data_IF_391959222818
#
_entry.id   IF_391959222818
#
_cell.length_a   1.000
_cell.length_b   1.000
_cell.length_c   1.000
_cell.angle_alpha   90.00
_cell.angle_beta   90.00
_cell.angle_gamma   90.00
#
_symmetry.space_group_name_H-M   'P 1'
#
loop_
_entity.id
_entity.type
_entity.pdbx_description
1 polymer ?
#
# COMPACT_ATOMS: atom_id res chain seq x y z
N UNK A 1 -28.95 11.79 22.20
CA UNK A 1 -28.42 10.74 22.93
C UNK A 1 -27.02 10.41 22.09
N UNK A 2 -26.26 11.67 21.94
CA UNK A 2 -25.07 11.14 20.88
C UNK A 2 -23.89 12.13 21.55
N UNK A 3 -23.67 12.69 22.77
CA UNK A 3 -23.02 13.47 22.93
C UNK A 3 -21.71 13.42 24.21
N UNK A 4 -21.87 11.91 24.99
CA UNK A 4 -21.41 11.40 25.82
C UNK A 4 -20.36 10.83 25.30
N UNK A 5 -19.77 10.65 23.80
CA UNK A 5 -18.70 9.80 23.67
C UNK A 5 -17.29 11.00 23.35
N UNK A 6 -16.48 10.90 24.09
CA UNK A 6 -15.59 11.53 24.33
C UNK A 6 -14.53 11.83 22.60
N UNK A 7 -14.21 12.81 22.22
CA UNK A 7 -13.67 12.70 20.91
C UNK A 7 -12.45 11.62 20.45
N UNK A 8 -12.09 11.70 21.48
CA UNK A 8 -10.92 10.47 21.11
C UNK A 8 -11.65 9.27 21.06
N UNK A 9 -12.60 8.71 21.58
CA UNK A 9 -13.49 7.64 21.58
C UNK A 9 -14.02 7.49 20.09
N UNK A 10 -14.25 8.98 19.55
CA UNK A 10 -15.23 9.23 17.99
C UNK A 10 -13.91 8.57 17.02
N UNK A 11 -12.90 9.61 17.67
CA UNK A 11 -11.70 9.21 16.30
C UNK A 11 -11.28 7.64 16.60
N UNK A 12 -10.98 7.01 17.73
CA UNK A 12 -10.67 5.85 17.56
C UNK A 12 -11.54 4.86 16.50
N UNK A 13 -13.30 4.98 17.16
CA UNK A 13 -13.64 4.60 16.40
C UNK A 13 -13.78 4.47 15.00
N UNK A 14 -13.41 5.38 14.63
CA UNK A 14 -13.42 5.60 12.54
C UNK A 14 -12.44 5.13 12.37
N UNK A 15 -11.01 5.22 12.87
CA UNK A 15 -9.71 4.64 12.76
C UNK A 15 -9.61 2.95 12.87
N UNK A 16 -10.10 2.76 13.88
CA UNK A 16 -10.64 0.88 13.97
C UNK A 16 -11.78 0.78 12.83
N UNK A 17 -12.38 1.09 12.65
CA UNK A 17 -13.59 0.69 11.35
C UNK A 17 -12.52 0.70 10.17
N UNK A 18 -12.23 2.10 10.03
CA UNK A 18 -11.59 2.11 8.36
C UNK A 18 -10.01 1.01 8.62
N UNK A 19 -9.59 0.72 9.50
CA UNK A 19 -8.21 -0.57 9.54
C UNK A 19 -9.29 -2.06 9.38
N UNK A 20 -10.16 -2.44 9.91
CA UNK A 20 -10.87 -2.97 9.93
C UNK A 20 -11.61 -3.53 8.55
N UNK A 21 -11.93 -2.44 7.86
CA UNK A 21 -11.97 -2.80 6.26
C UNK A 21 -11.15 -2.73 5.43
N UNK A 22 -9.71 -2.60 6.10
CA UNK A 22 -8.59 -2.83 5.17
C UNK A 22 -8.21 -4.27 6.00
N UNK A 23 -8.09 -4.68 6.66
CA UNK A 23 -8.08 -6.43 6.95
C UNK A 23 -8.88 -6.94 6.36
N UNK A 24 -10.68 -6.59 6.05
CA UNK A 24 -11.31 -7.40 5.36
C UNK A 24 -11.58 -7.29 3.92
N UNK A 25 -10.61 -5.87 3.39
CA UNK A 25 -10.73 -6.39 1.80
C UNK A 25 -8.92 -7.16 1.59
N UNK A 26 -8.04 -7.42 2.77
CA UNK A 26 -7.05 -8.23 2.19
C UNK A 26 -7.82 -9.75 2.65
N UNK A 27 -8.57 -9.70 3.37
CA UNK A 27 -9.05 -11.32 3.89
C UNK A 27 -9.56 -11.92 2.24
N UNK A 28 -10.63 -10.56 1.83
CA UNK A 28 -11.28 -10.86 0.35
C UNK A 28 -10.62 -11.37 -0.37
N UNK A 29 -9.60 -10.46 -0.96
CA UNK A 29 -8.30 -11.21 -1.68
C UNK A 29 -7.18 -12.48 -1.46
N UNK A 30 -7.16 -12.60 0.00
CA UNK A 30 -6.57 -13.91 0.19
C UNK A 30 -7.43 -15.33 -0.16
N UNK A 31 -8.61 -15.13 0.86
CA UNK A 31 -9.49 -15.96 0.03
C UNK A 31 -10.02 -16.23 -1.32
N UNK A 32 -9.60 -15.19 -2.36
CA UNK A 32 -10.30 -14.99 -3.79
C UNK A 32 -9.36 -15.86 -4.27
N UNK A 33 -7.62 -15.47 -3.93
CA UNK A 33 -6.94 -15.98 -4.27
C UNK A 33 -6.46 -17.41 -4.03
N UNK A 34 -7.33 -18.04 -2.79
CA UNK A 34 -6.79 -19.56 -2.77
C UNK A 34 -8.54 -20.02 -3.41
N UNK A 35 -9.14 -19.26 -3.49
CA UNK A 35 -10.44 -19.79 -4.32
C UNK A 35 -9.99 -20.29 -5.63
N UNK A 36 -9.14 -19.23 -6.46
CA UNK A 36 -8.94 -18.91 -7.56
C UNK A 36 -7.30 -20.04 -8.07
N UNK A 37 -6.61 -20.78 -6.92
CA UNK A 37 -5.47 -21.52 -7.23
C UNK A 37 -6.19 -22.98 -7.30
N UNK A 38 -7.38 -23.14 -5.79
CA UNK A 38 -7.61 -24.68 -5.76
C UNK A 38 -8.75 -24.94 -7.22
N UNK A 39 -9.18 -23.96 -7.92
CA UNK A 39 -10.35 -24.02 -9.16
C UNK A 39 -9.18 -23.65 -9.98
N UNK A 40 -8.44 -23.53 -10.10
CA UNK A 40 -7.31 -23.01 -11.64
C UNK A 40 -6.57 -25.19 -11.15
N UNK A 41 -6.12 -25.73 -10.16
CA UNK A 41 -6.11 -26.98 -10.16
C UNK A 41 -6.93 -27.65 -10.87
N UNK A 42 -7.91 -27.80 -10.78
CA UNK A 42 -9.83 -27.97 -11.27
C UNK A 42 -9.68 -28.29 -12.33
N UNK A 43 -9.64 -27.20 -13.25
CA UNK A 43 -10.04 -26.41 -14.42
C UNK A 43 -9.04 -27.08 -15.54
N UNK A 44 -7.55 -27.06 -14.74
CA UNK A 44 -6.79 -27.28 -15.87
C UNK A 44 -5.86 -28.34 -15.74
N UNK A 45 -6.53 -29.29 -14.94
CA UNK A 45 -5.78 -30.46 -14.76
C UNK A 45 -4.26 -30.73 -13.76
N UNK A 46 -3.91 -29.42 -13.57
CA UNK A 46 -2.53 -29.46 -13.25
C UNK A 46 -2.02 -29.56 -12.13
N UNK A 47 -1.74 -31.05 -11.41
CA UNK A 47 -1.39 -30.65 -9.92
C UNK A 47 -0.06 -30.16 -9.54
N UNK A 48 0.35 -29.69 -8.61
CA UNK A 48 1.54 -29.22 -7.97
C UNK A 48 2.95 -30.05 -8.35
N UNK A 49 2.58 -30.93 -8.18
CA UNK A 49 3.78 -32.34 -8.45
C UNK A 49 3.65 -32.16 -9.99
N UNK A 50 3.06 -32.06 -10.76
CA UNK A 50 2.88 -31.86 -12.21
C UNK A 50 4.13 -30.66 -12.62
N UNK A 51 2.75 -29.62 -12.26
CA UNK A 51 4.06 -28.73 -12.14
C UNK A 51 4.91 -27.93 -11.75
N UNK A 52 5.65 -28.53 -10.91
CA UNK A 52 6.93 -28.45 -10.68
C UNK A 52 7.89 -29.62 -11.43
N UNK A 53 7.28 -30.71 -11.37
CA UNK A 53 8.05 -31.45 -12.35
C UNK A 53 8.01 -30.90 -14.00
N UNK A 54 7.12 -30.64 -14.65
CA UNK A 54 7.08 -29.77 -15.74
C UNK A 54 8.65 -28.81 -16.17
N UNK A 55 7.86 -28.20 -14.92
CA UNK A 55 8.89 -26.87 -14.78
C UNK A 55 10.76 -27.02 -14.26
N UNK A 56 11.20 -28.39 -13.58
CA UNK A 56 12.44 -28.74 -13.92
C UNK A 56 12.75 -29.29 -15.36
N UNK A 57 11.99 -30.18 -15.96
CA UNK A 57 12.23 -30.59 -17.26
C UNK A 57 12.33 -29.28 -18.27
N UNK A 58 11.84 -28.30 -18.24
CA UNK A 58 12.03 -27.18 -19.33
C UNK A 58 13.07 -26.71 -18.82
N UNK A 59 13.78 -26.76 -17.46
CA UNK A 59 15.13 -25.70 -17.31
C UNK A 59 16.39 -26.96 -17.10
N UNK A 60 15.83 -28.28 -17.18
CA UNK A 60 17.15 -28.68 -17.64
C UNK A 60 17.22 -29.59 -19.28
N UNK A 61 16.61 -28.86 -20.39
CA UNK A 61 17.04 -28.93 -21.72
C UNK A 61 16.69 -30.85 -22.35
N UNK A 62 15.77 -31.09 -21.51
CA UNK A 62 15.49 -32.55 -22.07
C UNK A 62 14.25 -32.72 -23.22
N UNK A 63 13.84 -32.37 -24.24
CA UNK A 63 13.18 -32.82 -25.22
C UNK A 63 13.25 -33.83 -25.71
N UNK A 64 13.42 -34.88 -25.09
CA UNK A 64 13.33 -36.34 -25.32
C UNK A 64 11.55 -37.07 -25.19
N UNK A 65 11.06 -36.91 -26.47
CA UNK A 65 9.83 -38.00 -27.04
C UNK A 65 8.73 -37.33 -26.88
N UNK A 66 8.13 -37.54 -27.83
CA UNK A 66 6.76 -37.51 -28.41
C UNK A 66 5.36 -37.56 -27.56
N UNK A 67 5.44 -35.99 -27.24
CA UNK A 67 3.98 -35.12 -26.53
C UNK A 67 4.10 -33.97 -27.94
N UNK A 68 2.71 -34.25 -28.10
CA UNK A 68 2.38 -32.99 -28.61
C UNK A 68 2.88 -31.35 -28.53
N UNK A 69 4.06 -30.56 -29.22
CA UNK A 69 4.29 -29.52 -28.65
C UNK A 69 3.08 -28.36 -28.53
N UNK A 70 2.20 -28.37 -28.42
CA UNK A 70 0.94 -27.90 -28.24
C UNK A 70 0.47 -27.50 -26.97
N UNK A 71 0.44 -28.71 -26.28
CA UNK A 71 -0.29 -29.51 -25.28
C UNK A 71 0.28 -29.48 -24.19
N UNK A 72 1.91 -29.36 -24.24
CA UNK A 72 2.93 -28.88 -23.43
C UNK A 72 3.37 -27.86 -22.98
N UNK A 73 2.93 -26.56 -24.42
CA UNK A 73 3.33 -25.67 -24.08
C UNK A 73 2.23 -24.96 -23.03
N UNK A 74 0.64 -25.14 -22.96
CA UNK A 74 -0.55 -24.59 -22.63
C UNK A 74 -0.52 -25.28 -20.92
N UNK A 75 0.07 -26.68 -20.85
CA UNK A 75 0.14 -27.06 -19.56
C UNK A 75 1.29 -26.40 -18.70
N UNK A 76 2.75 -26.08 -19.43
CA UNK A 76 3.81 -25.74 -19.19
C UNK A 76 3.69 -24.36 -18.39
N UNK A 77 3.27 -23.47 -19.39
CA UNK A 77 2.76 -22.31 -18.91
C UNK A 77 2.21 -22.16 -17.64
N UNK A 78 0.96 -22.78 -17.47
CA UNK A 78 -0.30 -22.48 -16.41
C UNK A 78 0.88 -23.29 -15.33
N UNK A 79 1.28 -24.51 -15.33
CA UNK A 79 2.20 -24.85 -14.33
C UNK A 79 3.23 -23.95 -13.92
N UNK A 80 4.19 -22.96 -14.68
CA UNK A 80 5.04 -22.55 -14.23
C UNK A 80 4.25 -21.30 -13.09
N UNK A 81 2.86 -20.52 -13.97
CA UNK A 81 2.00 -19.52 -12.97
C UNK A 81 1.90 -20.08 -11.34
N UNK A 82 1.40 -21.54 -11.56
CA UNK A 82 0.94 -22.16 -10.00
C UNK A 82 2.38 -21.83 -9.41
N UNK A 83 3.36 -22.41 -10.06
CA UNK A 83 4.48 -22.44 -8.99
C UNK A 83 5.18 -21.14 -8.51
N UNK A 84 5.42 -19.88 -9.82
CA UNK A 84 5.81 -18.85 -9.06
C UNK A 84 4.68 -18.23 -8.11
N UNK A 85 3.44 -18.65 -8.11
CA UNK A 85 1.87 -18.14 -6.74
C UNK A 85 2.36 -18.73 -5.50
N UNK A 86 2.72 -20.07 -5.59
CA UNK A 86 3.28 -21.07 -4.32
C UNK A 86 4.61 -19.84 -3.67
N UNK A 87 5.27 -19.79 -4.43
CA UNK A 87 6.40 -19.47 -4.16
C UNK A 87 6.80 -18.19 -3.58
N UNK A 88 5.67 -17.42 -3.59
CA UNK A 88 5.25 -16.09 -3.37
C UNK A 88 5.31 -15.73 -1.12
N UNK A 89 6.16 -14.81 -1.18
CA UNK A 89 6.66 -14.28 0.35
C UNK A 89 5.72 -14.08 0.94
N UNK A 90 4.67 -14.70 1.12
CA UNK A 90 3.16 -14.34 1.77
C UNK A 90 2.97 -13.52 3.24
N UNK A 91 3.95 -14.16 3.88
CA UNK A 91 3.84 -13.76 5.67
C UNK A 91 4.72 -12.20 5.63
N UNK A 92 5.69 -12.08 4.46
CA UNK A 92 6.58 -11.04 4.27
C UNK A 92 5.14 -9.89 3.63
N UNK A 93 4.93 -10.44 2.76
CA UNK A 93 4.01 -8.90 2.52
C UNK A 93 2.97 -9.11 2.83
N UNK A 94 2.28 -9.91 3.84
CA UNK A 94 0.94 -9.32 5.17
C UNK A 94 1.49 -8.81 5.96
N UNK A 95 2.75 -8.60 6.46
CA UNK A 95 3.97 -8.45 7.48
C UNK A 95 4.15 -6.93 7.59
N UNK A 96 4.53 -6.39 6.08
CA UNK A 96 4.82 -4.94 5.61
C UNK A 96 3.38 -4.46 5.33
N UNK A 97 2.66 -4.91 4.71
CA UNK A 97 1.23 -4.87 4.54
C UNK A 97 0.68 -3.77 5.41
N UNK A 98 0.51 -4.58 6.96
CA UNK A 98 0.21 -3.97 8.07
C UNK A 98 0.82 -3.11 8.70
N UNK A 99 2.33 -2.98 8.18
CA UNK A 99 3.01 -2.00 8.82
C UNK A 99 2.92 -0.79 7.79
N UNK A 100 3.03 -1.13 6.23
CA UNK A 100 2.75 0.27 5.22
C UNK A 100 1.30 0.74 5.90
N UNK A 101 0.18 -0.03 5.60
CA UNK A 101 -1.30 0.66 5.92
C UNK A 101 -1.50 1.52 7.13
N UNK A 102 -0.74 1.13 8.67
CA UNK A 102 -0.54 1.94 9.82
C UNK A 102 0.08 2.99 9.16
N UNK A 103 1.18 3.01 8.93
CA UNK A 103 2.11 4.14 8.42
C UNK A 103 1.66 5.17 7.65
N UNK A 104 1.09 4.69 6.35
CA UNK A 104 0.56 5.58 5.43
C UNK A 104 -0.96 5.78 6.05
N UNK A 105 -1.53 5.18 6.85
CA UNK A 105 -2.89 5.89 7.40
C UNK A 105 -2.66 6.93 8.11
N UNK A 106 -1.83 6.93 8.89
CA UNK A 106 -1.45 7.69 9.93
C UNK A 106 -1.06 8.85 9.35
N UNK A 107 -0.32 8.83 8.13
CA UNK A 107 0.48 10.38 7.85
C UNK A 107 -0.59 10.62 6.73
N UNK A 108 -1.63 10.28 5.99
CA UNK A 108 -2.84 10.85 5.22
C UNK A 108 -3.62 11.35 6.36
N UNK A 109 -4.04 10.31 7.20
CA UNK A 109 -5.02 11.10 8.30
C UNK A 109 -3.90 12.26 9.33
N UNK A 110 -2.83 12.61 9.26
CA UNK A 110 -2.44 13.46 10.31
C UNK A 110 -1.80 14.69 9.13
N UNK A 111 -2.17 14.74 7.73
CA UNK A 111 -2.21 15.51 6.73
C UNK A 111 -4.08 15.92 6.97
N UNK A 112 -4.76 15.30 6.57
CA UNK A 112 -6.41 15.70 6.81
C UNK A 112 -6.05 16.64 7.97
N UNK A 113 -5.98 16.18 9.25
CA UNK A 113 -6.18 17.04 10.35
C UNK A 113 -5.69 18.37 10.55
N UNK A 114 -4.32 18.41 9.80
CA UNK A 114 -3.47 19.73 9.76
C UNK A 114 -4.82 20.49 8.92
N UNK A 115 -4.99 20.12 7.46
CA UNK A 115 -6.13 21.19 6.53
C UNK A 115 -7.24 21.41 7.18
N UNK A 116 -7.93 20.11 8.05
CA UNK A 116 -8.89 20.55 9.19
C UNK A 116 -9.40 21.35 9.60
N UNK A 117 -7.80 21.26 10.80
CA UNK A 117 -7.60 22.60 12.10
C UNK A 117 -7.70 23.64 11.11
N UNK A 118 -6.93 24.03 9.91
CA UNK A 118 -6.31 25.48 9.34
C UNK A 118 -7.62 25.78 8.82
N UNK A 119 -8.58 25.63 8.25
CA UNK A 119 -10.21 26.12 7.62
C UNK A 119 -10.97 25.90 8.42
N UNK A 120 -12.16 26.93 8.66
CA UNK A 120 -13.14 27.45 9.30
C UNK A 120 -14.29 26.94 8.79
N UNK A 121 -14.55 26.60 7.25
CA UNK A 121 -15.87 26.18 6.57
C UNK A 121 -14.88 24.75 5.68
N UNK A 122 -15.77 24.35 6.02
CA UNK A 122 -15.87 22.50 5.51
C UNK A 122 -15.63 22.85 3.84
N UNK A 123 -16.35 23.61 3.29
CA UNK A 123 -16.10 23.95 1.82
C UNK A 123 -14.50 23.76 1.11
N UNK A 124 -13.93 24.97 1.79
CA UNK A 124 -12.40 25.07 1.82
C UNK A 124 -11.53 24.24 2.06
N UNK A 125 -11.87 22.65 2.46
CA UNK A 125 -11.08 21.65 2.74
C UNK A 125 -11.03 20.85 1.91
N UNK A 126 -12.00 20.62 1.47
CA UNK A 126 -12.20 20.05 -0.10
C UNK A 126 -10.77 20.48 -1.34
N UNK A 127 -10.52 21.65 -1.30
CA UNK A 127 -9.55 22.20 -2.30
C UNK A 127 -7.99 21.71 -2.06
N UNK A 128 -8.23 21.02 -0.85
CA UNK A 128 -6.73 20.71 -0.58
C UNK A 128 -6.84 18.59 -0.53
N UNK A 129 -8.26 18.12 -0.90
CA UNK A 129 -7.94 16.93 -0.68
C UNK A 129 -7.14 16.22 -2.48
N UNK A 130 -7.90 17.60 -3.73
CA UNK A 130 -7.31 17.61 -4.88
C UNK A 130 -5.55 17.17 -4.93
N UNK A 131 -5.32 17.72 -4.44
CA UNK A 131 -3.75 17.57 -3.95
C UNK A 131 -2.86 16.45 -4.10
N UNK A 132 -3.76 15.71 -2.87
CA UNK A 132 -3.44 14.85 -1.78
C UNK A 132 -3.89 13.26 -3.06
N UNK A 133 -4.83 13.61 -3.05
CA UNK A 133 -5.25 12.43 -4.49
C UNK A 133 -4.49 12.51 -5.80
N UNK A 134 -3.85 13.60 -6.08
CA UNK A 134 -3.31 13.48 -7.08
C UNK A 134 -1.60 12.58 -7.37
N UNK A 135 -1.48 12.87 -6.32
CA UNK A 135 0.02 11.94 -5.26
C UNK A 135 -0.50 10.72 -4.87
N UNK A 136 -1.31 10.55 -4.68
CA UNK A 136 -2.07 8.99 -4.59
C UNK A 136 -1.94 8.09 -5.85
N UNK A 137 -2.66 8.95 -6.99
CA UNK A 137 -3.03 8.50 -8.39
C UNK A 137 -1.67 8.21 -8.99
N UNK A 138 -0.69 9.17 -9.05
CA UNK A 138 1.03 9.16 -8.95
C UNK A 138 1.45 8.13 -8.44
N UNK A 139 1.11 7.88 -7.11
CA UNK A 139 1.62 6.34 -6.47
C UNK A 139 1.21 5.13 -6.88
N UNK A 140 -0.34 5.56 -7.23
CA UNK A 140 -1.12 3.74 -8.02
C UNK A 140 -0.17 3.99 -9.55
N UNK A 141 0.21 4.85 -10.45
CA UNK A 141 0.88 4.84 -11.74
C UNK A 141 1.71 4.21 -11.98
N UNK A 142 2.74 4.72 -10.51
CA UNK A 142 4.13 4.44 -10.22
C UNK A 142 4.17 2.72 -10.27
N UNK A 143 3.25 2.66 -9.72
CA UNK A 143 3.13 1.00 -8.64
C UNK A 143 2.99 0.13 -9.93
N UNK A 144 1.83 0.19 -11.12
CA UNK A 144 1.77 -0.06 -12.63
C UNK A 144 3.22 -0.20 -13.26
N UNK A 145 3.47 1.20 -13.24
CA UNK A 145 4.55 1.00 -14.24
C UNK A 145 6.14 0.23 -13.60
N UNK A 146 6.34 -0.24 -12.58
CA UNK A 146 7.25 -0.59 -11.86
C UNK A 146 6.96 -2.21 -11.99
N UNK A 147 5.70 -2.52 -12.04
CA UNK A 147 5.80 -4.13 -12.55
C UNK A 147 6.50 -4.56 -13.65
N UNK A 148 6.88 -3.94 -14.54
CA UNK A 148 7.88 -4.16 -15.43
C UNK A 148 9.13 -4.04 -15.19
N UNK A 149 9.61 -3.02 -13.91
CA UNK A 149 10.81 -2.60 -13.69
C UNK A 149 10.85 -2.45 -12.32
N UNK A 150 10.68 -3.29 -11.60
CA UNK A 150 10.40 -3.66 -10.08
C UNK A 150 12.12 -2.68 -9.11
N UNK A 151 13.45 -3.13 -10.03
CA UNK A 151 14.24 -2.20 -9.80
C UNK A 151 14.55 -1.05 -10.10
N UNK A 152 13.72 -0.82 -11.17
CA UNK A 152 14.38 0.67 -11.66
C UNK A 152 14.20 1.88 -10.69
N UNK A 153 14.74 2.65 -11.67
CA UNK A 153 14.40 3.78 -10.93
C UNK A 153 13.69 5.00 -10.48
N UNK A 154 12.22 4.62 -11.08
CA UNK A 154 10.91 5.02 -10.59
C UNK A 154 10.49 4.17 -9.40
N UNK A 155 10.16 2.75 -9.42
CA UNK A 155 10.33 1.91 -8.22
C UNK A 155 11.03 2.07 -7.28
N UNK A 156 12.62 2.06 -7.38
CA UNK A 156 12.78 2.50 -6.11
C UNK A 156 12.37 4.18 -5.31
N UNK A 157 12.81 4.90 -6.37
CA UNK A 157 12.26 6.25 -5.62
C UNK A 157 11.12 6.37 -5.20
N UNK A 158 9.94 6.08 -5.67
CA UNK A 158 8.44 5.83 -5.80
C UNK A 158 8.30 4.66 -4.30
N UNK A 159 8.97 4.12 -4.26
CA UNK A 159 8.72 3.18 -2.84
C UNK A 159 9.79 3.75 -1.66
N UNK A 160 10.76 4.89 -1.48
CA UNK A 160 11.57 5.00 -0.60
C UNK A 160 10.50 6.31 -0.16
N UNK A 161 9.89 7.43 -1.21
CA UNK A 161 9.35 8.28 -0.76
C UNK A 161 8.02 8.26 -0.77
N UNK A 162 7.56 8.88 0.98
CA UNK A 162 6.61 8.48 2.64
C UNK A 162 4.72 8.41 1.70
N UNK A 163 4.92 9.27 0.91
CA UNK A 163 3.06 9.70 0.31
C UNK A 163 2.79 8.36 -0.89
N UNK A 164 4.22 7.71 -1.04
CA UNK A 164 3.56 6.81 -2.51
C UNK A 164 4.43 5.14 -2.00
N UNK A 165 4.95 5.29 -0.36
CA UNK A 165 5.74 4.04 -0.02
C UNK A 165 4.86 2.77 0.32
N UNK A 166 3.39 3.27 0.66
CA UNK A 166 2.81 2.51 1.36
C UNK A 166 1.97 1.42 -0.33
N UNK A 167 1.42 1.88 -1.52
CA UNK A 167 1.58 1.61 -2.48
C UNK A 167 2.66 1.29 -3.58
N UNK A 168 3.65 1.57 -3.45
CA UNK A 168 4.67 1.30 -4.90
C UNK A 168 5.34 -0.18 -4.09
N UNK A 169 5.77 0.08 -2.74
CA UNK A 169 7.13 -0.94 -1.90
C UNK A 169 6.18 -2.09 -2.13
N UNK A 170 4.71 -2.56 -2.42
CA UNK A 170 4.03 -3.69 -1.89
C UNK A 170 3.73 -4.29 -3.14
N UNK A 171 4.34 -3.40 -4.49
CA UNK A 171 4.49 -4.17 -5.59
C UNK A 171 5.81 -4.56 -5.67
N UNK A 172 6.61 -4.00 -5.13
CA UNK A 172 7.90 -4.87 -5.17
C UNK A 172 8.43 -5.56 -4.51
N UNK A 173 7.84 -6.13 -3.42
CA UNK A 173 8.24 -7.14 -2.49
C UNK A 173 8.13 -8.71 -2.70
N UNK A 174 6.95 -8.39 -3.70
CA UNK A 174 7.17 -10.19 -4.62
C UNK A 174 8.44 -10.43 -4.93
N UNK A 175 9.37 -9.53 -5.62
CA UNK A 175 10.06 -9.49 -6.33
C UNK A 175 11.45 -9.34 -5.72
N UNK A 176 11.71 -9.90 -4.55
CA UNK A 176 12.48 -10.04 -3.79
C UNK A 176 13.51 -8.60 -3.60
N UNK A 177 13.44 -7.96 -2.80
CA UNK A 177 13.90 -6.71 -2.53
C UNK A 177 14.79 -6.65 -1.80
N UNK A 178 16.19 -6.01 -1.19
CA UNK A 178 16.59 -5.84 -0.27
C UNK A 178 16.00 -5.21 0.96
N UNK A 179 16.22 -5.87 1.90
CA UNK A 179 15.75 -5.73 3.33
C UNK A 179 15.79 -4.16 3.99
N UNK A 180 16.88 -4.01 3.75
CA UNK A 180 17.54 -3.10 4.15
C UNK A 180 16.91 -1.45 3.19
N UNK A 181 16.18 -2.00 1.88
CA UNK A 181 15.04 -0.94 1.56
C UNK A 181 14.03 -0.57 1.70
N UNK A 182 13.34 -1.75 2.43
CA UNK A 182 11.91 -2.31 2.95
C UNK A 182 11.85 -1.19 4.16
N UNK A 183 13.76 -1.43 5.46
CA UNK A 183 13.73 -1.51 6.58
C UNK A 183 13.77 0.49 6.64
N UNK A 184 14.47 0.86 5.47
CA UNK A 184 14.54 2.21 5.21
C UNK A 184 13.12 2.82 4.91
N UNK A 185 12.44 2.43 3.92
CA UNK A 185 10.84 3.02 3.58
C UNK A 185 10.27 3.24 4.57
N UNK A 186 9.99 2.32 5.52
CA UNK A 186 9.25 2.06 6.73
C UNK A 186 10.00 3.16 7.64
N UNK A 187 10.96 3.07 7.87
CA UNK A 187 11.85 4.53 8.59
C UNK A 187 11.47 5.95 8.61
N UNK A 188 11.25 6.05 7.07
CA UNK A 188 11.20 7.28 6.40
C UNK A 188 9.54 7.45 6.59
N UNK A 189 8.65 6.37 6.64
CA UNK A 189 7.47 6.54 6.47
C UNK A 189 6.97 7.14 7.62
N UNK A 190 7.44 6.65 8.98
CA UNK A 190 7.01 6.47 10.24
C UNK A 190 7.55 7.65 10.61
N UNK A 191 8.95 8.04 10.26
CA UNK A 191 9.33 8.96 10.68
C UNK A 191 9.04 10.81 10.11
N UNK A 192 8.13 10.52 8.81
CA UNK A 192 7.85 11.56 8.48
C UNK A 192 6.13 11.66 8.88
N UNK A 193 5.38 10.54 9.03
CA UNK A 193 4.10 10.27 9.57
C UNK A 193 4.08 11.17 11.12
N UNK A 194 5.01 10.46 11.91
CA UNK A 194 4.83 11.24 13.13
C UNK A 194 5.63 13.06 12.85
N UNK A 195 6.48 13.30 12.02
CA UNK A 195 6.53 15.14 11.87
C UNK A 195 5.35 15.51 11.74
N UNK A 196 4.51 14.93 10.61
CA UNK A 196 3.71 15.48 10.18
C UNK A 196 2.30 15.51 11.48
N UNK A 197 1.98 14.49 12.32
CA UNK A 197 1.23 14.77 13.26
C UNK A 197 1.89 15.78 14.08
N UNK A 198 3.16 16.05 14.62
CA UNK A 198 3.55 17.28 15.37
C UNK A 198 3.59 18.25 14.68
N UNK A 199 3.39 18.65 12.87
CA UNK A 199 3.33 20.02 12.91
C UNK A 199 1.79 19.61 12.58
N UNK A 200 0.66 18.88 12.65
CA UNK A 200 -0.62 18.70 12.43
C UNK A 200 -1.20 19.47 14.12
N UNK A 201 -0.53 19.05 15.27
CA UNK A 201 -0.94 19.51 16.91
C UNK A 201 -0.45 20.87 16.65
N UNK A 202 0.29 21.16 16.76
CA UNK A 202 1.23 22.81 16.27
C UNK A 202 0.04 23.60 15.34
N UNK A 203 -0.22 23.16 14.19
CA UNK A 203 -1.35 24.03 13.70
C UNK A 203 -2.71 24.17 14.58
N UNK A 204 -3.28 23.08 15.02
CA UNK A 204 -4.53 23.04 15.24
C UNK A 204 -4.56 23.95 17.01
N UNK A 205 -3.45 23.81 17.27
CA UNK A 205 -3.23 25.05 19.07
C UNK A 205 -3.29 26.62 18.35
N UNK A 206 -2.34 26.66 17.23
CA UNK A 206 -2.76 27.95 16.62
C UNK A 206 -4.07 28.40 15.71
N UNK A 207 -4.34 27.58 15.15
CA UNK A 207 -5.53 27.98 14.28
C UNK A 207 -6.66 27.96 15.29
N UNK A 208 -7.48 27.37 16.22
CA UNK A 208 -8.41 27.18 16.84
C UNK A 208 -8.56 28.78 17.68
N UNK A 209 -7.48 29.61 17.84
CA UNK A 209 -7.33 30.78 18.28
C UNK A 209 -7.31 32.32 16.89
N UNK A 210 -7.60 31.70 16.08
CA UNK A 210 -7.79 32.70 15.09
C UNK A 210 -8.93 32.28 14.27
N UNK A 211 -9.82 33.13 14.87
CA UNK A 211 -11.61 33.36 14.15
C UNK A 211 -11.29 34.53 13.33
N UNK A 212 -12.46 34.09 12.08
CA UNK A 212 -12.78 34.94 11.05
C UNK A 212 -11.82 35.07 10.03
N UNK A 213 -10.35 35.09 10.18
CA UNK A 213 -9.78 34.97 8.72
C UNK A 213 -9.08 33.69 8.46
N UNK A 214 -9.32 33.66 6.74
CA UNK A 214 -8.63 32.25 6.34
C UNK A 214 -7.02 32.23 6.18
N UNK A 215 -6.58 31.77 7.05
CA UNK A 215 -4.51 31.22 6.85
C UNK A 215 -4.14 30.88 5.75
N UNK A 216 -3.67 31.74 5.21
CA UNK A 216 -2.69 31.35 3.75
C UNK A 216 -1.78 30.20 3.97
N UNK A 217 -1.31 29.63 3.58
CA UNK A 217 -0.04 28.35 3.73
C UNK A 217 1.30 29.27 4.16
N UNK A 218 1.25 30.68 4.11
CA UNK A 218 2.62 31.00 4.50
C UNK A 218 2.28 31.47 6.26
N UNK A 219 1.40 32.11 6.52
CA UNK A 219 0.68 32.52 8.12
C UNK A 219 0.47 30.91 8.76
N UNK A 220 0.36 29.06 7.91
CA UNK A 220 0.30 28.23 8.91
C UNK A 220 2.20 27.93 8.94
N UNK A 221 2.67 27.91 7.78
CA UNK A 221 4.26 27.79 8.38
C UNK A 221 5.11 28.50 9.14
N UNK A 222 4.24 29.85 9.45
CA UNK A 222 4.72 30.79 10.54
C UNK A 222 4.50 30.27 11.92
N UNK A 223 3.19 29.77 12.04
CA UNK A 223 2.98 29.11 13.06
C UNK A 223 3.57 28.21 14.08
N UNK A 224 4.35 27.77 13.21
CA UNK A 224 5.28 26.14 13.29
C UNK A 224 6.24 26.77 14.42
N UNK A 225 6.67 28.23 14.10
CA UNK A 225 7.67 29.05 14.83
C UNK A 225 7.09 29.44 16.29
N UNK A 226 6.19 29.41 16.53
CA UNK A 226 5.44 30.04 17.76
C UNK A 226 5.71 29.37 18.48
N UNK A 227 5.79 29.46 19.87
CA UNK A 227 6.58 28.48 21.58
C UNK A 227 5.24 27.96 22.11
#
# INVERSE_FOLDING_TARGET
MVSSVKPFQLMMGKIVGIALVGFVQLAIWGLMLVFILLGAGMLFGVSMAEAQQASLSTQMGGVSGAMDPAALASAGEAGELLVTLFNLPFIEMGVLFVLYFIGGYLLYASFFAAVGASVNEQEDSSQFVMPVVLIMIFGLYAAMGSVNNTNGPLAFWASMFPLTSPIVMMVRVPFSVPLWQEILSLVLLYATALAFVWFSARIYRVGILMYGKKPSVKEMIKWLRYK
#
